data_IF_689971490462
#
_entry.id   IF_689971490462
#
_cell.length_a   1.000
_cell.length_b   1.000
_cell.length_c   1.000
_cell.angle_alpha   90.00
_cell.angle_beta   90.00
_cell.angle_gamma   90.00
#
_symmetry.space_group_name_H-M   'P 1'
#
loop_
_entity.id
_entity.type
_entity.pdbx_description
1 polymer ?
#
# COMPACT_ATOMS: atom_id res chain seq x y z
N UNK A 1 5.62 16.86 -18.15
CA UNK A 1 6.92 16.04 -17.85
C UNK A 1 8.45 16.24 -18.01
N UNK A 2 8.93 15.79 -16.60
CA UNK A 2 10.19 16.14 -16.53
C UNK A 2 11.32 14.90 -17.21
N UNK A 3 12.33 15.41 -18.09
CA UNK A 3 13.62 14.33 -18.63
C UNK A 3 14.35 13.93 -17.30
N UNK A 4 14.22 12.82 -16.96
CA UNK A 4 15.56 11.78 -16.45
C UNK A 4 16.68 11.09 -17.42
N UNK A 5 17.81 11.04 -16.97
CA UNK A 5 18.48 9.95 -17.56
C UNK A 5 19.09 9.12 -16.03
N UNK A 6 18.94 7.69 -16.43
CA UNK A 6 19.31 6.83 -15.34
C UNK A 6 20.05 5.56 -16.00
N UNK A 7 21.26 5.72 -15.37
CA UNK A 7 22.11 4.37 -15.45
C UNK A 7 21.66 2.98 -15.73
N UNK A 8 21.60 1.96 -16.53
CA UNK A 8 20.96 0.57 -16.64
C UNK A 8 22.51 -0.31 -16.89
N UNK A 9 22.31 -1.33 -16.66
CA UNK A 9 23.28 -2.41 -16.86
C UNK A 9 22.56 -3.21 -18.34
N UNK A 10 22.95 -3.29 -19.61
CA UNK A 10 22.32 -3.62 -20.85
C UNK A 10 21.82 -4.95 -20.68
N UNK A 11 21.96 -5.67 -19.62
CA UNK A 11 21.16 -6.60 -19.53
C UNK A 11 20.06 -6.62 -18.81
N UNK A 12 19.63 -5.72 -18.05
CA UNK A 12 18.57 -4.94 -17.64
C UNK A 12 17.32 -4.44 -18.60
N UNK A 13 18.40 -3.77 -19.45
CA UNK A 13 17.47 -2.78 -20.89
C UNK A 13 17.04 -3.63 -21.64
N UNK A 14 17.70 -5.25 -21.88
CA UNK A 14 17.26 -6.23 -22.77
C UNK A 14 15.65 -6.81 -21.90
N UNK A 15 15.86 -7.18 -20.85
CA UNK A 15 15.08 -7.80 -19.98
C UNK A 15 13.33 -6.57 -19.82
N UNK A 16 13.99 -5.55 -19.46
CA UNK A 16 12.96 -4.33 -19.80
C UNK A 16 11.82 -4.49 -21.04
N UNK A 17 12.24 -4.40 -22.57
CA UNK A 17 12.15 -4.49 -23.75
C UNK A 17 11.76 -5.86 -23.96
N UNK A 18 11.83 -6.96 -23.37
CA UNK A 18 11.15 -8.16 -23.45
C UNK A 18 9.80 -8.17 -22.73
N UNK A 19 9.96 -7.90 -21.39
CA UNK A 19 8.44 -7.43 -20.88
C UNK A 19 7.87 -6.48 -21.32
N UNK A 20 8.42 -5.50 -21.58
CA UNK A 20 7.42 -4.39 -22.37
C UNK A 20 6.42 -5.14 -23.46
N UNK A 21 7.16 -6.29 -24.47
CA UNK A 21 6.95 -6.94 -26.00
C UNK A 21 6.07 -7.50 -25.23
N UNK A 22 5.89 -8.54 -24.16
CA UNK A 22 5.21 -9.79 -23.34
C UNK A 22 4.13 -8.96 -22.82
N UNK A 23 3.66 -7.97 -22.15
CA UNK A 23 3.07 -7.23 -22.00
C UNK A 23 2.04 -6.29 -23.16
N UNK A 24 2.95 -5.92 -24.63
CA UNK A 24 2.40 -5.41 -25.23
C UNK A 24 2.00 -4.03 -25.15
N UNK A 25 3.14 -3.42 -24.22
CA UNK A 25 3.05 -2.28 -23.22
C UNK A 25 4.43 -1.27 -23.99
N UNK A 26 4.61 -0.25 -24.05
CA UNK A 26 5.82 0.92 -24.28
C UNK A 26 6.80 0.46 -23.46
N UNK A 27 8.21 0.67 -23.43
CA UNK A 27 9.32 0.17 -22.46
C UNK A 27 8.42 1.56 -21.18
N UNK A 28 8.47 2.86 -21.59
CA UNK A 28 8.42 4.20 -21.16
C UNK A 28 7.08 3.96 -19.98
N UNK A 29 6.18 3.03 -20.91
CA UNK A 29 4.67 3.04 -19.73
C UNK A 29 5.12 2.06 -18.93
N UNK A 30 6.24 0.65 -18.86
CA UNK A 30 6.20 -0.20 -17.55
C UNK A 30 7.19 0.29 -16.65
N UNK A 31 8.05 1.62 -17.07
CA UNK A 31 9.27 2.18 -16.35
C UNK A 31 7.79 2.88 -15.44
N UNK A 32 6.74 3.61 -16.00
CA UNK A 32 5.89 4.29 -15.24
C UNK A 32 5.22 3.89 -14.32
N UNK A 33 4.56 2.31 -14.73
CA UNK A 33 4.01 1.79 -13.86
C UNK A 33 4.85 1.22 -12.83
N UNK A 34 6.15 0.26 -12.80
CA UNK A 34 7.38 0.57 -12.10
C UNK A 34 7.34 1.41 -11.04
N UNK A 35 7.39 2.70 -11.23
CA UNK A 35 7.69 3.52 -10.12
C UNK A 35 6.38 4.06 -9.27
N UNK A 36 5.34 3.90 -10.05
CA UNK A 36 3.61 3.97 -9.51
C UNK A 36 4.28 2.66 -8.33
N UNK A 37 4.39 1.44 -8.72
CA UNK A 37 3.84 0.72 -7.60
C UNK A 37 5.38 0.36 -6.69
N UNK A 38 6.02 0.82 -6.96
CA UNK A 38 7.13 0.96 -5.99
C UNK A 38 6.80 2.58 -4.51
N UNK A 39 6.06 3.12 -5.08
CA UNK A 39 5.78 4.69 -4.45
C UNK A 39 4.94 4.15 -3.59
N UNK A 40 3.92 3.14 -3.94
CA UNK A 40 2.68 2.39 -3.69
C UNK A 40 3.19 1.24 -2.22
N UNK A 41 3.87 0.85 -2.42
CA UNK A 41 4.58 -0.29 -1.48
C UNK A 41 5.69 0.11 -0.40
N UNK A 42 6.39 1.56 -0.68
CA UNK A 42 6.84 2.51 0.17
C UNK A 42 5.36 3.35 0.96
N UNK A 43 4.30 3.00 0.50
CA UNK A 43 3.19 3.88 1.25
C UNK A 43 2.94 3.06 2.41
N UNK A 44 2.50 4.18 3.80
CA UNK A 44 1.91 3.22 4.73
C UNK A 44 0.24 3.70 4.49
N UNK A 45 0.03 4.22 3.13
CA UNK A 45 -1.44 4.70 3.04
C UNK A 45 -2.58 4.02 3.31
N UNK A 46 -2.02 2.07 3.22
CA UNK A 46 -2.40 1.11 3.67
C UNK A 46 -3.68 1.47 5.51
N UNK A 47 -2.84 1.62 6.15
CA UNK A 47 -3.59 2.53 7.69
C UNK A 47 -4.37 3.05 7.21
N UNK A 48 -3.84 4.19 6.25
CA UNK A 48 -5.01 5.32 6.12
C UNK A 48 -5.75 4.92 5.13
N UNK A 49 -6.31 3.82 4.40
CA UNK A 49 -7.41 3.36 3.72
C UNK A 49 -8.00 2.81 4.23
N UNK A 50 -7.59 1.88 5.56
CA UNK A 50 -7.63 0.61 6.35
C UNK A 50 -8.39 1.75 7.74
N UNK A 51 -8.56 2.72 7.60
CA UNK A 51 -9.57 3.12 8.89
C UNK A 51 -10.99 2.86 8.65
N UNK A 52 -11.85 2.37 9.68
CA UNK A 52 -13.34 2.76 9.73
C UNK A 52 -13.70 1.06 8.86
N UNK A 53 -13.09 0.23 8.37
CA UNK A 53 -13.32 -1.14 7.94
C UNK A 53 -14.18 -1.63 8.99
N UNK A 54 -13.45 -1.67 9.86
CA UNK A 54 -14.55 -2.39 11.32
C UNK A 54 -15.27 -1.64 12.32
N UNK A 55 -15.72 -0.57 11.48
CA UNK A 55 -16.44 0.71 12.81
C UNK A 55 -17.64 0.25 12.35
N UNK A 56 -18.84 -0.27 11.41
CA UNK A 56 -20.35 -0.41 11.07
C UNK A 56 -20.18 -2.13 11.56
N UNK A 57 -19.35 -3.13 11.75
CA UNK A 57 -19.38 -4.19 11.82
C UNK A 57 -20.02 -4.55 13.36
N UNK A 58 -21.46 -4.93 13.64
CA UNK A 58 -22.19 -5.25 14.56
C UNK A 58 -21.49 -6.77 15.20
N UNK A 59 -20.54 -7.52 14.73
CA UNK A 59 -20.36 -9.21 14.99
C UNK A 59 -19.12 -9.09 15.73
N UNK A 60 -18.52 -7.94 16.22
CA UNK A 60 -17.37 -7.68 16.76
C UNK A 60 -17.83 -6.78 18.56
N UNK A 61 -17.66 -7.38 19.45
CA UNK A 61 -18.46 -6.21 20.72
C UNK A 61 -17.93 -4.83 20.83
N UNK A 62 -18.48 -4.28 21.57
CA UNK A 62 -17.73 -3.07 21.44
C UNK A 62 -16.50 -2.84 22.36
N UNK A 63 -15.14 -2.53 22.29
CA UNK A 63 -14.52 -2.45 22.98
C UNK A 63 -14.45 -1.27 23.56
N UNK A 64 -15.23 -0.24 23.36
CA UNK A 64 -15.21 0.83 24.77
C UNK A 64 -15.96 0.31 25.87
N UNK A 65 -17.26 -0.22 25.67
CA UNK A 65 -17.90 -1.14 26.78
C UNK A 65 -16.97 -2.11 27.35
N UNK A 66 -16.55 -2.64 26.78
CA UNK A 66 -15.42 -3.97 27.36
C UNK A 66 -14.43 -3.53 28.33
N UNK A 67 -13.69 -2.25 28.08
CA UNK A 67 -12.73 -1.10 28.21
C UNK A 67 -13.58 -0.47 29.49
N UNK A 68 -14.81 -0.30 29.75
CA UNK A 68 -15.09 0.43 31.04
C UNK A 68 -15.17 -0.18 31.58
N UNK A 69 -15.97 -1.68 31.28
CA UNK A 69 -16.04 -2.84 32.21
C UNK A 69 -14.97 -3.72 33.49
N UNK A 70 -13.91 -3.35 32.80
CA UNK A 70 -12.54 -4.00 33.57
C UNK A 70 -12.53 -2.69 34.40
N UNK A 71 -12.17 -1.69 33.93
CA UNK A 71 -11.87 -0.41 34.50
C UNK A 71 -12.85 -0.25 35.98
N UNK A 72 -14.03 -0.60 35.62
CA UNK A 72 -15.34 0.00 36.57
C UNK A 72 -14.98 -1.22 38.04
N UNK A 73 -14.16 -2.07 37.91
CA UNK A 73 -13.64 -2.98 38.77
C UNK A 73 -12.23 -2.36 39.70
N UNK A 74 -12.02 -1.23 39.09
CA UNK A 74 -10.81 -0.74 39.86
C UNK A 74 -11.67 0.78 40.39
N UNK A 75 -12.58 1.08 40.26
CA UNK A 75 -12.80 2.20 41.35
C UNK A 75 -13.00 1.88 42.90
N UNK A 76 -12.75 2.77 43.77
CA UNK A 76 -12.70 2.36 44.97
C UNK A 76 -13.93 2.90 45.95
N UNK A 77 -14.92 2.50 46.35
CA UNK A 77 -15.96 2.69 46.40
C UNK A 77 -16.24 4.14 47.20
#
# INVERSE_FOLDING_TARGET
MTRILADLPEDDVKWLDAQATEQGKSRAQLLRDAVAAYRAEGSKDWIAKGRGYWKDRSDIGDSMAYQRTIRADREPA
#
